data_IF_993023066632
#
_entry.id   IF_993023066632
#
_cell.length_a   1.000
_cell.length_b   1.000
_cell.length_c   1.000
_cell.angle_alpha   90.00
_cell.angle_beta   90.00
_cell.angle_gamma   90.00
#
_symmetry.space_group_name_H-M   'P 1'
#
loop_
_entity.id
_entity.type
_entity.pdbx_description
1 polymer ?
#
# COMPACT_ATOMS: atom_id res chain seq x y z
N UNK A 1 16.57 0.30 -19.88
CA UNK A 1 15.74 1.16 -20.48
C UNK A 1 16.17 1.38 -22.19
N UNK A 2 15.27 0.77 -22.82
CA UNK A 2 15.89 1.04 -24.48
C UNK A 2 14.62 2.48 -25.14
N UNK A 3 15.18 3.26 -25.15
CA UNK A 3 14.34 4.23 -25.61
C UNK A 3 14.15 3.92 -26.88
N UNK A 4 12.42 3.82 -26.82
CA UNK A 4 11.87 3.73 -27.76
C UNK A 4 11.66 4.80 -29.03
N UNK A 5 12.50 5.73 -29.57
CA UNK A 5 12.79 7.00 -30.55
C UNK A 5 11.64 6.01 -31.39
N UNK A 6 10.40 7.18 -31.71
CA UNK A 6 9.43 7.78 -32.48
C UNK A 6 10.59 8.37 -33.97
N UNK A 7 10.80 7.52 -34.50
CA UNK A 7 11.25 8.59 -35.80
C UNK A 7 9.80 8.61 -36.95
N UNK A 8 9.27 9.87 -36.85
CA UNK A 8 8.28 10.16 -37.49
C UNK A 8 9.38 11.01 -38.87
N UNK A 9 9.21 9.63 -39.93
CA UNK A 9 9.48 10.07 -41.00
C UNK A 9 8.45 10.98 -42.02
N UNK A 10 8.67 12.19 -42.26
CA UNK A 10 8.25 12.83 -42.98
C UNK A 10 8.17 12.63 -44.20
N UNK A 11 7.64 12.04 -45.23
CA UNK A 11 8.08 11.27 -46.52
C UNK A 11 6.82 12.58 -47.42
N UNK A 12 7.25 13.55 -47.94
CA UNK A 12 7.11 14.80 -48.99
C UNK A 12 6.72 13.72 -50.43
N UNK A 13 5.58 13.77 -50.64
CA UNK A 13 5.58 12.66 -51.97
C UNK A 13 5.23 14.12 -52.53
N UNK A 14 5.45 14.77 -54.28
CA UNK A 14 5.19 15.57 -54.84
C UNK A 14 4.40 14.96 -55.50
N UNK A 15 3.07 15.82 -55.84
CA UNK A 15 1.45 15.23 -56.35
C UNK A 15 2.26 14.52 -58.00
N UNK A 16 1.99 13.33 -58.30
CA UNK A 16 1.71 13.30 -59.44
C UNK A 16 0.64 12.04 -60.04
N UNK A 17 0.23 12.17 -60.77
CA UNK A 17 -1.07 11.86 -61.11
C UNK A 17 -1.20 10.35 -60.72
N UNK A 18 -1.90 10.05 -59.77
CA UNK A 18 -1.96 8.35 -58.88
C UNK A 18 -2.52 7.90 -59.79
N UNK A 19 -1.93 6.33 -59.80
CA UNK A 19 -2.58 5.26 -61.32
C UNK A 19 -3.43 4.43 -59.85
N UNK A 20 -4.11 3.30 -60.90
CA UNK A 20 -4.26 2.01 -60.19
C UNK A 20 -3.61 1.18 -59.30
N UNK A 21 -2.44 1.39 -59.85
CA UNK A 21 -0.91 0.96 -59.03
C UNK A 21 -1.01 1.46 -57.57
N UNK A 22 -0.85 2.60 -57.54
CA UNK A 22 -1.16 3.31 -56.01
C UNK A 22 -1.69 2.87 -54.75
N UNK A 23 -3.41 2.51 -55.43
CA UNK A 23 -4.27 1.91 -54.11
C UNK A 23 -3.80 0.65 -54.21
N UNK A 24 -3.02 -0.05 -54.90
CA UNK A 24 -2.73 -1.40 -54.98
C UNK A 24 -1.14 -1.20 -53.97
N UNK A 25 -0.45 -0.56 -53.98
CA UNK A 25 0.58 -0.30 -53.28
C UNK A 25 0.08 -0.12 -51.58
N UNK A 26 -0.93 1.18 -51.87
CA UNK A 26 -1.26 0.96 -50.47
C UNK A 26 -2.08 0.07 -49.27
N UNK A 27 -2.66 -0.85 -50.62
CA UNK A 27 -3.33 -2.07 -49.85
C UNK A 27 -2.53 -2.89 -49.56
N UNK A 28 -1.40 -3.71 -50.39
CA UNK A 28 -0.16 -3.99 -49.95
C UNK A 28 -0.01 -3.64 -48.37
N UNK A 29 0.83 -2.10 -48.59
CA UNK A 29 1.03 -1.92 -47.25
C UNK A 29 0.25 -2.09 -46.01
N UNK A 30 -1.11 -2.32 -45.69
CA UNK A 30 -2.67 -2.21 -45.08
C UNK A 30 -2.48 -4.01 -44.75
N UNK A 31 -2.02 -4.74 -45.83
CA UNK A 31 -2.30 -5.99 -45.31
C UNK A 31 -0.77 -6.44 -45.31
N UNK A 32 0.32 -6.45 -45.27
CA UNK A 32 1.18 -6.48 -44.97
C UNK A 32 1.62 -6.03 -43.11
N UNK A 33 1.09 -4.84 -42.59
CA UNK A 33 0.48 -4.58 -41.62
C UNK A 33 -0.22 -5.47 -40.55
N UNK A 34 -1.37 -5.72 -41.82
CA UNK A 34 -2.52 -6.86 -40.55
C UNK A 34 -1.43 -8.42 -40.53
N UNK A 35 -0.79 -8.76 -41.74
CA UNK A 35 0.24 -9.84 -41.13
C UNK A 35 1.60 -9.90 -40.01
N UNK A 36 1.75 -8.43 -39.82
CA UNK A 36 2.44 -8.50 -38.75
C UNK A 36 2.24 -7.97 -37.49
N UNK A 37 0.87 -7.60 -37.34
CA UNK A 37 -0.25 -7.69 -36.27
C UNK A 37 -0.19 -9.37 -35.59
N UNK A 38 -1.06 -10.00 -36.80
CA UNK A 38 -1.01 -11.51 -36.67
C UNK A 38 0.21 -12.18 -35.70
N UNK A 39 1.65 -12.05 -36.52
CA UNK A 39 2.86 -12.24 -35.85
C UNK A 39 2.71 -11.75 -34.50
N UNK A 40 2.16 -10.96 -34.10
CA UNK A 40 2.71 -10.13 -32.87
C UNK A 40 3.23 -9.16 -32.59
N UNK A 41 4.12 -8.90 -33.92
CA UNK A 41 5.12 -7.63 -34.46
C UNK A 41 4.58 -6.19 -34.57
N UNK A 42 3.75 -5.94 -33.64
CA UNK A 42 3.01 -4.58 -33.38
C UNK A 42 3.67 -3.56 -33.39
N UNK A 43 4.63 -3.55 -33.11
CA UNK A 43 5.42 -1.92 -33.91
C UNK A 43 5.67 -2.25 -34.94
N UNK A 44 6.14 -3.17 -36.06
CA UNK A 44 6.12 -3.10 -37.26
C UNK A 44 5.42 -3.20 -38.33
N UNK A 45 3.89 -3.78 -37.22
CA UNK A 45 2.30 -3.74 -38.14
C UNK A 45 1.92 -1.68 -37.60
N UNK A 46 2.69 -1.29 -37.05
CA UNK A 46 2.05 0.41 -37.18
C UNK A 46 2.63 1.27 -37.94
N UNK A 47 4.00 0.66 -37.88
CA UNK A 47 4.66 1.52 -39.50
C UNK A 47 3.83 0.92 -40.77
N UNK A 48 3.66 0.15 -40.81
CA UNK A 48 2.40 -0.28 -42.07
C UNK A 48 1.48 0.32 -42.65
N UNK A 49 0.82 0.31 -41.09
CA UNK A 49 -0.14 1.08 -41.36
C UNK A 49 -0.44 2.25 -41.30
N UNK A 50 0.52 2.98 -40.66
CA UNK A 50 1.07 4.56 -40.90
C UNK A 50 1.58 4.72 -42.53
N UNK A 51 1.94 4.04 -43.00
CA UNK A 51 2.65 4.37 -44.73
C UNK A 51 0.91 4.33 -45.65
N UNK A 52 0.45 3.05 -45.15
CA UNK A 52 -0.78 2.84 -45.67
C UNK A 52 -1.78 3.76 -45.49
N UNK A 53 -1.54 4.54 -44.18
CA UNK A 53 -2.67 6.09 -44.71
C UNK A 53 -2.15 6.68 -44.73
N UNK A 54 -0.28 7.27 -44.88
CA UNK A 54 -0.26 8.35 -45.67
C UNK A 54 -0.50 8.09 -47.13
N UNK A 55 -0.37 6.86 -47.73
CA UNK A 55 -0.58 6.97 -49.63
C UNK A 55 -2.13 6.95 -49.31
N UNK A 56 -2.99 6.17 -48.57
CA UNK A 56 -4.45 6.40 -48.65
C UNK A 56 -4.85 7.67 -49.09
N UNK A 57 -4.51 8.81 -47.60
CA UNK A 57 -4.64 10.08 -47.98
C UNK A 57 -4.07 10.53 -49.03
N UNK A 58 -3.56 10.78 -49.81
CA UNK A 58 -2.93 10.95 -51.39
C UNK A 58 -3.97 10.42 -51.86
N UNK A 59 -4.90 9.53 -51.89
CA UNK A 59 -5.72 9.30 -53.08
C UNK A 59 -6.78 9.92 -53.15
N UNK A 60 -7.01 10.34 -52.13
CA UNK A 60 -8.34 11.22 -51.89
C UNK A 60 -9.81 10.64 -51.34
N UNK A 61 -10.57 10.72 -52.20
CA UNK A 61 -11.77 9.71 -52.19
C UNK A 61 -11.41 8.62 -52.48
N UNK A 62 -10.33 8.14 -53.53
CA UNK A 62 -10.89 6.65 -53.76
C UNK A 62 -9.96 5.68 -52.27
N UNK A 63 -8.92 6.77 -51.88
CA UNK A 63 -8.43 5.94 -50.60
C UNK A 63 -9.22 6.30 -48.85
N UNK A 64 -10.19 6.57 -49.42
CA UNK A 64 -11.40 7.14 -48.36
C UNK A 64 -11.43 5.91 -47.48
N UNK A 65 -11.97 4.45 -47.48
CA UNK A 65 -12.27 3.28 -46.67
C UNK A 65 -11.05 3.08 -46.28
N UNK A 66 -9.64 2.70 -46.96
CA UNK A 66 -8.24 2.78 -46.57
C UNK A 66 -7.98 3.20 -45.74
N UNK A 67 -7.77 4.34 -45.68
CA UNK A 67 -7.96 5.48 -44.78
C UNK A 67 -8.60 5.20 -43.47
N UNK A 68 -9.55 5.02 -43.63
CA UNK A 68 -10.74 4.48 -42.27
C UNK A 68 -10.18 3.21 -41.81
N UNK A 69 -9.86 2.42 -42.79
CA UNK A 69 -9.41 0.99 -42.11
C UNK A 69 -7.67 1.26 -41.11
N UNK A 70 -7.15 1.96 -42.32
CA UNK A 70 -6.10 2.28 -41.40
C UNK A 70 -5.65 3.14 -39.85
N UNK A 71 -6.57 3.89 -39.77
CA UNK A 71 -6.80 5.07 -38.57
C UNK A 71 -7.24 4.12 -37.82
N UNK A 72 -8.30 3.32 -37.83
CA UNK A 72 -8.87 2.12 -36.68
C UNK A 72 -7.58 0.99 -36.25
N UNK A 73 -7.03 1.00 -37.48
CA UNK A 73 -6.31 -0.28 -36.72
C UNK A 73 -4.93 0.26 -36.75
N UNK A 74 -3.87 1.64 -36.43
CA UNK A 74 -3.40 1.97 -35.75
C UNK A 74 -3.92 2.11 -34.35
N UNK A 75 -5.69 2.72 -33.80
CA UNK A 75 -5.68 3.16 -32.85
C UNK A 75 -5.70 1.71 -31.81
N UNK A 76 -5.86 0.39 -32.64
CA UNK A 76 -6.15 -0.99 -32.14
C UNK A 76 -4.54 -1.50 -31.66
N UNK A 77 -4.01 -1.08 -32.59
CA UNK A 77 -2.63 -1.75 -32.23
C UNK A 77 -1.97 -0.75 -31.54
N UNK A 78 -2.26 0.54 -30.97
CA UNK A 78 -1.56 1.07 -30.13
C UNK A 78 -2.04 1.10 -28.82
N UNK A 79 -3.65 0.20 -28.61
CA UNK A 79 -4.01 -0.41 -27.37
C UNK A 79 -3.59 -1.42 -27.26
N UNK A 80 -3.15 -2.37 -28.15
CA UNK A 80 -2.54 -3.94 -28.05
C UNK A 80 -1.81 -3.88 -27.05
N UNK A 81 -0.43 -2.45 -27.75
CA UNK A 81 0.81 -2.59 -27.07
C UNK A 81 1.32 -1.92 -26.04
N UNK A 82 -0.54 -0.82 -25.34
CA UNK A 82 -0.36 0.05 -23.90
C UNK A 82 -0.81 -1.40 -23.10
N UNK A 83 -1.75 -2.40 -23.71
CA UNK A 83 -2.20 -3.74 -22.76
C UNK A 83 -0.95 -4.94 -22.81
N UNK A 84 -0.12 -4.65 -23.27
CA UNK A 84 1.36 -5.57 -23.18
C UNK A 84 2.09 -4.95 -22.16
N UNK A 85 2.01 -3.57 -22.16
CA UNK A 85 2.91 -3.21 -20.87
C UNK A 85 1.82 -3.07 -19.36
N UNK A 86 0.40 -3.05 -19.58
CA UNK A 86 -0.36 -3.05 -18.55
C UNK A 86 0.01 -4.71 -17.98
N UNK A 87 0.02 -5.71 -18.46
CA UNK A 87 -0.27 -7.47 -18.44
C UNK A 87 1.55 -7.75 -18.22
N UNK A 88 2.40 -6.78 -18.03
CA UNK A 88 3.60 -6.58 -17.76
C UNK A 88 4.29 -6.27 -16.57
N UNK A 89 2.97 -5.51 -15.95
CA UNK A 89 3.16 -4.76 -14.84
C UNK A 89 3.59 -3.04 -14.85
N UNK A 90 4.42 -3.15 -15.85
CA UNK A 90 4.95 -1.68 -16.28
C UNK A 90 3.34 -0.73 -16.16
N UNK A 91 2.90 -0.30 -15.22
CA UNK A 91 1.22 0.20 -15.03
C UNK A 91 1.80 1.89 -15.26
N UNK A 92 3.17 1.95 -14.95
CA UNK A 92 3.19 3.51 -15.52
C UNK A 92 3.69 3.88 -16.65
N UNK A 93 4.66 2.81 -17.69
CA UNK A 93 4.15 2.71 -19.11
C UNK A 93 3.15 2.43 -19.50
N UNK A 94 2.00 1.67 -18.63
CA UNK A 94 0.66 1.33 -19.50
C UNK A 94 -0.16 2.62 -19.75
N UNK A 95 -0.33 3.46 -18.81
CA UNK A 95 -0.78 4.78 -18.44
C UNK A 95 -0.41 5.75 -19.27
N UNK A 96 0.69 5.74 -19.30
CA UNK A 96 1.66 6.93 -20.98
C UNK A 96 1.06 6.05 -22.33
N UNK A 97 1.36 4.79 -22.41
CA UNK A 97 0.60 4.51 -23.68
C UNK A 97 -0.92 4.22 -24.09
N UNK A 98 -1.27 4.08 -22.56
CA UNK A 98 -3.09 4.19 -23.04
C UNK A 98 -3.69 6.22 -23.34
N UNK A 99 -3.15 7.05 -22.75
CA UNK A 99 -3.01 8.21 -22.70
C UNK A 99 -2.54 8.39 -24.42
N UNK A 100 -1.67 8.12 -24.88
CA UNK A 100 -1.04 8.20 -26.25
C UNK A 100 -2.02 7.95 -27.28
N UNK A 101 -2.98 6.39 -26.89
CA UNK A 101 -3.51 5.59 -27.60
C UNK A 101 -4.89 6.58 -27.73
N UNK A 102 -5.55 7.29 -26.55
CA UNK A 102 -6.62 7.90 -26.28
C UNK A 102 -6.65 9.29 -26.82
N UNK A 103 -5.49 10.22 -27.15
CA UNK A 103 -5.47 11.08 -27.93
C UNK A 103 -5.22 10.61 -29.66
N UNK A 104 -4.51 9.84 -29.89
CA UNK A 104 -4.89 9.21 -31.88
C UNK A 104 -6.19 8.76 -31.84
N UNK A 105 -6.65 8.24 -30.89
CA UNK A 105 -8.39 8.01 -31.16
C UNK A 105 -8.88 8.66 -31.36
N UNK A 106 -8.74 9.55 -30.64
CA UNK A 106 -9.80 11.06 -30.23
C UNK A 106 -9.75 12.30 -31.27
N UNK A 107 -8.18 11.71 -32.21
CA UNK A 107 -7.81 12.70 -33.45
C UNK A 107 -8.29 12.14 -34.78
N UNK A 108 -8.25 10.57 -34.78
CA UNK A 108 -9.01 9.75 -36.16
C UNK A 108 -10.39 9.61 -35.84
N UNK A 109 -11.35 10.06 -34.56
CA UNK A 109 -12.16 9.97 -34.76
C UNK A 109 -12.72 8.62 -33.65
N UNK A 110 -12.00 7.62 -33.32
CA UNK A 110 -12.13 6.49 -32.94
C UNK A 110 -12.65 6.27 -31.49
N UNK A 111 -14.48 7.07 -31.68
CA UNK A 111 -14.44 6.96 -30.05
C UNK A 111 -14.59 5.89 -29.16
N UNK A 112 -15.05 5.05 -29.53
CA UNK A 112 -15.35 3.81 -28.91
C UNK A 112 -13.21 2.89 -28.34
N UNK A 113 -12.83 3.65 -29.21
CA UNK A 113 -11.02 2.97 -28.34
C UNK A 113 -10.82 3.98 -28.00
N UNK A 114 -10.88 5.27 -27.95
CA UNK A 114 -10.49 6.28 -27.04
C UNK A 114 -11.78 6.19 -25.71
N UNK A 115 -12.90 5.43 -25.62
CA UNK A 115 -13.39 5.00 -24.23
C UNK A 115 -12.70 3.85 -23.99
N UNK A 116 -12.23 2.71 -24.36
CA UNK A 116 -11.54 2.24 -23.92
C UNK A 116 -10.40 2.48 -23.06
N UNK A 117 -9.37 3.31 -23.78
CA UNK A 117 -8.26 3.83 -23.17
C UNK A 117 -8.64 4.72 -22.11
N UNK A 118 -9.40 5.27 -22.38
CA UNK A 118 -9.79 6.50 -21.05
C UNK A 118 -9.49 5.24 -19.62
N UNK A 119 -11.29 4.28 -19.78
CA UNK A 119 -11.77 3.18 -18.63
C UNK A 119 -9.71 2.54 -18.01
N UNK A 120 -9.12 2.28 -19.04
CA UNK A 120 -7.89 1.54 -18.79
C UNK A 120 -6.73 2.53 -18.27
N UNK A 121 -6.77 3.71 -18.56
CA UNK A 121 -5.42 4.74 -17.92
C UNK A 121 -6.39 4.83 -16.26
N UNK A 122 -7.64 4.72 -16.21
CA UNK A 122 -8.13 4.75 -14.95
C UNK A 122 -7.86 3.89 -13.84
N UNK A 123 -7.87 2.07 -14.65
CA UNK A 123 -7.21 0.83 -13.65
C UNK A 123 -5.90 0.77 -13.85
N UNK A 124 -5.12 1.58 -14.77
CA UNK A 124 -3.82 1.43 -15.26
C UNK A 124 -3.02 2.52 -13.49
N UNK A 125 -3.34 3.58 -13.36
CA UNK A 125 -3.29 4.85 -12.35
C UNK A 125 -3.83 3.83 -11.02
N UNK A 126 -4.54 3.12 -10.43
CA UNK A 126 -4.32 3.07 -9.61
C UNK A 126 -3.74 1.34 -9.21
N UNK A 127 -3.46 0.86 -9.83
CA UNK A 127 -2.33 -0.17 -9.67
C UNK A 127 -0.99 0.36 -9.97
N UNK A 128 -1.10 1.41 -10.67
CA UNK A 128 0.52 2.43 -10.47
C UNK A 128 0.61 2.94 -9.01
N UNK A 129 -0.41 3.85 -8.65
CA UNK A 129 -0.25 4.26 -7.62
C UNK A 129 -0.63 3.44 -6.02
N UNK A 130 -0.96 2.03 -6.28
CA UNK A 130 -0.58 0.94 -4.89
C UNK A 130 0.63 0.20 -4.93
N UNK A 131 1.34 0.04 -6.32
CA UNK A 131 2.85 -0.59 -6.29
C UNK A 131 3.97 0.76 -6.01
N UNK A 132 3.46 1.36 -6.62
CA UNK A 132 4.53 2.56 -6.01
C UNK A 132 4.15 3.08 -4.50
N UNK A 133 3.04 2.89 -3.95
CA UNK A 133 3.04 2.81 -3.00
C UNK A 133 3.19 2.16 -1.72
N UNK A 134 3.40 0.95 -1.98
CA UNK A 134 3.90 -0.16 -1.26
C UNK A 134 5.71 -0.32 -1.58
N UNK A 135 6.08 0.00 -2.96
CA UNK A 135 7.18 -0.19 -2.82
C UNK A 135 7.88 1.20 -2.28
N UNK A 136 7.28 2.60 -2.19
CA UNK A 136 7.65 3.80 -0.20
C UNK A 136 7.75 3.24 0.79
N UNK A 137 6.67 2.26 1.25
CA UNK A 137 6.47 1.75 2.49
C UNK A 137 7.40 0.73 2.71
N UNK A 138 7.88 0.05 1.66
CA UNK A 138 9.44 -1.12 1.78
C UNK A 138 10.36 0.00 1.67
N UNK A 139 10.64 0.60 0.87
CA UNK A 139 11.92 1.61 1.11
C UNK A 139 12.15 2.95 2.76
N UNK A 140 10.82 2.82 3.11
CA UNK A 140 10.30 3.75 4.01
C UNK A 140 10.86 5.03 4.15
N UNK A 141 9.81 5.29 2.67
CA UNK A 141 9.51 6.65 2.28
C UNK A 141 8.12 7.01 2.45
N UNK A 142 7.64 7.18 3.67
CA UNK A 142 6.07 7.59 4.11
C UNK A 142 6.01 8.36 3.17
N UNK A 143 6.71 9.77 3.16
CA UNK A 143 5.86 10.69 2.48
C UNK A 143 5.27 10.12 1.13
N UNK A 144 5.98 9.80 0.40
CA UNK A 144 5.58 8.98 -0.96
C UNK A 144 4.46 8.22 -0.82
N UNK A 145 4.61 7.00 0.05
CA UNK A 145 3.43 6.27 0.45
C UNK A 145 1.82 6.47 0.58
N UNK A 146 2.28 8.36 1.86
CA UNK A 146 0.70 8.57 2.00
C UNK A 146 0.37 9.40 1.04
N UNK A 147 0.89 9.94 0.18
CA UNK A 147 0.41 10.51 -1.20
C UNK A 147 0.02 9.95 -2.13
N UNK A 148 1.03 8.28 -2.34
CA UNK A 148 0.04 7.42 -3.10
C UNK A 148 -1.24 6.65 -2.69
N UNK A 149 -1.69 6.62 -1.47
CA UNK A 149 -2.93 5.50 -0.72
C UNK A 149 -3.71 6.69 -0.22
N UNK A 150 -3.17 8.25 -0.36
CA UNK A 150 -4.39 9.50 -0.60
C UNK A 150 -5.25 9.59 -1.74
N UNK A 151 -4.13 9.25 -3.11
CA UNK A 151 -4.73 9.57 -4.10
C UNK A 151 -5.71 8.29 -4.84
N UNK A 152 -5.36 7.18 -3.88
CA UNK A 152 -6.50 5.94 -4.68
C UNK A 152 -7.67 6.11 -3.76
N UNK A 153 -7.79 6.39 -2.11
CA UNK A 153 -8.74 6.89 -1.74
C UNK A 153 -9.56 8.07 -2.29
N UNK A 154 -9.31 8.81 -2.89
CA UNK A 154 -9.36 9.86 -3.76
C UNK A 154 -10.68 9.20 -4.91
N UNK A 155 -10.28 8.67 -5.33
CA UNK A 155 -10.53 7.66 -6.87
C UNK A 155 -11.56 6.41 -6.09
N UNK A 156 -11.30 5.35 -4.94
CA UNK A 156 -12.00 4.28 -4.12
C UNK A 156 -11.82 4.61 -3.20
N UNK A 157 -12.85 5.72 -2.52
CA UNK A 157 -12.96 6.24 -1.16
C UNK A 157 -13.52 5.08 0.01
N UNK A 158 -14.03 3.74 -0.23
CA UNK A 158 -13.97 2.58 0.18
C UNK A 158 -12.93 1.50 -0.26
N UNK A 159 -12.07 1.70 -0.61
CA UNK A 159 -10.87 0.76 -0.84
C UNK A 159 -9.97 0.40 0.69
N UNK A 160 -10.36 -0.53 1.23
CA UNK A 160 -10.00 -0.88 2.55
C UNK A 160 -8.70 -1.31 2.76
N UNK A 161 -8.15 -1.85 1.71
CA UNK A 161 -6.34 -1.89 1.74
C UNK A 161 -5.73 -0.78 1.68
N UNK A 162 -6.12 0.40 0.50
CA UNK A 162 -5.64 1.34 0.42
C UNK A 162 -5.73 2.07 2.23
N UNK A 163 -6.49 2.06 2.66
CA UNK A 163 -6.87 3.12 4.09
C UNK A 163 -5.80 2.32 4.93
N UNK A 164 -6.24 0.82 5.05
CA UNK A 164 -4.69 0.34 6.15
C UNK A 164 -3.17 0.42 5.80
N UNK A 165 -3.15 0.46 4.33
CA UNK A 165 -1.55 0.95 4.11
C UNK A 165 -1.28 2.81 4.31
N UNK A 166 -2.42 3.42 4.00
CA UNK A 166 -2.45 4.80 4.62
C UNK A 166 -2.38 4.73 6.03
N UNK A 167 -2.88 4.39 6.83
CA UNK A 167 -2.93 4.08 8.06
C UNK A 167 -1.45 3.67 8.70
N UNK A 168 -0.99 2.29 8.58
CA UNK A 168 0.27 1.82 8.28
C UNK A 168 1.57 3.11 7.92
N UNK A 169 1.15 3.50 6.84
CA UNK A 169 2.30 4.53 6.21
C UNK A 169 2.59 6.22 7.14
N UNK A 170 1.08 6.77 8.44
CA UNK A 170 0.77 7.52 8.77
C UNK A 170 1.37 6.84 10.05
N UNK A 171 1.34 5.68 11.05
CA UNK A 171 1.50 4.76 12.35
C UNK A 171 3.23 5.16 11.81
N UNK A 172 4.02 4.78 10.96
CA UNK A 172 5.75 4.76 10.54
C UNK A 172 5.88 6.39 10.98
N UNK A 173 5.18 6.96 10.22
CA UNK A 173 5.35 8.57 10.07
C UNK A 173 5.35 9.31 11.47
N UNK A 174 4.91 8.28 12.57
CA UNK A 174 4.35 9.16 13.91
C UNK A 174 3.37 10.11 13.66
N UNK A 175 2.61 10.06 13.02
CA UNK A 175 1.63 11.06 12.03
C UNK A 175 0.68 10.12 13.36
N UNK A 176 0.05 9.22 14.55
CA UNK A 176 -1.04 8.73 15.04
C UNK A 176 -2.49 8.93 14.75
N UNK A 177 -2.84 9.80 15.06
CA UNK A 177 -3.89 10.60 14.82
C UNK A 177 -4.63 10.36 13.22
N UNK A 178 -4.07 11.00 12.38
CA UNK A 178 -4.14 10.54 10.69
C UNK A 178 -4.04 8.91 10.85
N UNK A 179 -2.99 8.62 11.30
CA UNK A 179 -3.24 6.77 11.17
C UNK A 179 -4.31 6.40 12.04
N UNK A 180 -4.62 7.04 13.08
CA UNK A 180 -5.85 6.45 12.98
C UNK A 180 -7.45 6.14 12.62
N UNK A 181 -7.23 7.47 12.04
CA UNK A 181 -8.58 8.11 10.99
C UNK A 181 -8.58 7.42 9.85
N UNK A 182 -7.46 6.80 9.53
CA UNK A 182 -7.79 5.90 8.00
C UNK A 182 -7.60 4.41 8.14
N UNK A 183 -7.09 4.02 9.88
CA UNK A 183 -7.59 2.89 9.76
C UNK A 183 -9.09 2.30 10.80
N UNK A 184 -9.45 3.22 11.47
CA UNK A 184 -11.20 3.25 11.22
C UNK A 184 -11.60 2.84 9.63
N UNK A 185 -11.23 3.98 9.06
CA UNK A 185 -11.88 3.99 7.40
C UNK A 185 -11.82 2.23 6.86
N UNK A 186 -10.56 1.60 7.13
CA UNK A 186 -10.26 0.13 6.98
C UNK A 186 -11.21 -0.38 7.49
N UNK A 187 -11.34 -0.46 8.68
CA UNK A 187 -11.94 -1.31 9.37
C UNK A 187 -13.70 -1.23 9.67
N UNK A 188 -14.10 -0.41 8.83
CA UNK A 188 -15.45 0.54 8.32
C UNK A 188 -15.55 -0.27 6.86
N UNK A 189 -14.63 -0.65 6.58
CA UNK A 189 -14.55 -1.51 5.04
C UNK A 189 -14.29 -2.49 5.01
N UNK A 190 -14.12 -3.75 6.11
CA UNK A 190 -14.35 -5.04 5.99
C UNK A 190 -12.70 -5.17 6.68
N UNK A 191 -11.59 -4.59 7.03
CA UNK A 191 -10.54 -4.91 6.72
C UNK A 191 -10.70 -4.72 8.58
N UNK A 192 -11.34 -5.00 9.71
CA UNK A 192 -11.64 -5.06 10.95
C UNK A 192 -10.38 -5.52 11.68
N UNK A 193 -10.18 -6.56 11.49
CA UNK A 193 -8.86 -7.36 11.99
C UNK A 193 -7.61 -7.13 12.03
N UNK A 194 -7.11 -6.71 11.17
CA UNK A 194 -6.16 -6.07 10.31
C UNK A 194 -5.94 -4.73 11.09
N UNK A 195 -7.37 -3.85 11.10
CA UNK A 195 -7.26 -2.20 11.69
C UNK A 195 -7.04 -2.57 12.81
N UNK A 196 -7.90 -2.85 13.75
CA UNK A 196 -7.48 -2.95 15.26
C UNK A 196 -5.98 -3.80 15.25
N UNK A 197 -5.83 -4.38 14.67
CA UNK A 197 -4.29 -5.17 14.79
C UNK A 197 -3.05 -4.12 15.10
N UNK A 198 -3.52 -2.91 13.48
CA UNK A 198 -2.61 -2.15 13.53
C UNK A 198 -2.98 -0.18 14.84
N UNK A 199 -4.10 -0.10 14.95
CA UNK A 199 -5.07 0.72 16.10
C UNK A 199 -4.30 0.41 17.37
N UNK A 200 -3.88 -1.40 17.83
CA UNK A 200 -3.39 -1.29 19.07
C UNK A 200 -2.25 -0.94 18.74
N UNK A 201 -0.93 -1.19 18.03
CA UNK A 201 0.42 -0.95 17.74
C UNK A 201 0.48 0.88 17.67
N UNK A 202 -0.85 1.52 17.38
CA UNK A 202 -0.54 2.99 17.65
C UNK A 202 -0.56 3.47 18.34
N UNK A 203 -1.70 2.97 19.47
CA UNK A 203 -1.92 3.48 20.78
C UNK A 203 -0.72 3.28 21.83
N UNK A 204 0.10 1.67 21.62
CA UNK A 204 0.71 1.37 22.22
C UNK A 204 1.94 2.40 21.76
N UNK A 205 1.94 2.79 20.95
CA UNK A 205 3.62 4.12 20.69
C UNK A 205 2.92 5.35 21.07
N UNK A 206 2.02 5.99 21.46
CA UNK A 206 1.16 6.87 22.30
C UNK A 206 1.47 6.80 23.44
N UNK A 207 1.34 5.40 24.22
CA UNK A 207 1.56 5.20 25.61
C UNK A 207 3.04 5.32 25.99
N UNK A 208 3.61 4.62 24.67
CA UNK A 208 5.22 4.45 24.86
C UNK A 208 5.83 5.88 24.83
N UNK A 209 5.56 6.94 23.64
CA UNK A 209 5.76 8.26 23.73
C UNK A 209 5.40 8.88 25.47
N UNK A 210 4.24 8.96 26.00
CA UNK A 210 3.61 9.20 27.06
C UNK A 210 4.51 8.86 28.39
N UNK A 211 5.39 7.53 28.44
CA UNK A 211 6.04 7.11 29.48
C UNK A 211 7.33 7.82 29.69
N UNK A 212 7.80 8.11 28.19
CA UNK A 212 8.64 8.99 28.72
C UNK A 212 8.78 10.05 28.90
N UNK A 213 7.94 10.72 28.70
CA UNK A 213 7.09 12.49 29.06
C UNK A 213 6.83 12.14 30.22
N UNK A 214 7.20 10.82 30.60
CA UNK A 214 6.25 11.11 32.54
C UNK A 214 4.79 10.92 32.77
N UNK A 215 3.72 11.27 31.48
CA UNK A 215 3.07 11.44 31.89
C UNK A 215 2.21 10.37 32.27
N UNK A 216 2.14 9.84 33.25
CA UNK A 216 1.72 8.35 33.22
C UNK A 216 0.10 8.34 33.10
N UNK A 217 -0.84 9.43 33.45
CA UNK A 217 -2.32 9.28 33.17
C UNK A 217 -2.36 9.22 31.66
N UNK A 218 -1.79 9.20 30.82
CA UNK A 218 -1.72 9.26 29.44
C UNK A 218 -1.83 8.00 28.57
N UNK A 219 -0.57 7.39 29.72
CA UNK A 219 0.20 6.39 29.45
C UNK A 219 -1.12 5.03 29.68
N UNK A 220 -1.69 5.29 30.83
CA UNK A 220 -2.85 4.19 31.24
C UNK A 220 -4.09 4.31 30.28
N UNK A 221 -4.46 5.54 29.88
CA UNK A 221 -5.52 6.20 29.17
C UNK A 221 -5.17 5.17 27.60
N UNK A 222 -3.91 5.43 26.87
CA UNK A 222 -3.74 5.02 25.82
C UNK A 222 -3.50 3.25 25.58
N UNK A 223 -3.01 3.14 27.02
CA UNK A 223 -2.64 1.87 27.01
C UNK A 223 -3.85 0.97 26.98
N UNK A 224 -5.25 1.29 27.86
CA UNK A 224 -6.55 0.72 27.59
C UNK A 224 -6.83 0.59 26.35
N UNK A 225 -6.77 1.62 25.70
CA UNK A 225 -7.41 2.12 24.57
C UNK A 225 -6.58 0.39 23.30
N UNK A 226 -5.60 0.95 23.41
CA UNK A 226 -4.56 -0.33 22.64
C UNK A 226 -5.29 -1.83 23.22
N UNK A 227 -5.95 -1.85 24.35
CA UNK A 227 -6.23 -3.71 24.73
C UNK A 227 -7.98 -3.76 24.26
N UNK A 228 -8.41 -2.42 24.15
CA UNK A 228 -9.37 -2.53 23.78
C UNK A 228 -9.77 -2.50 22.01
N UNK A 229 -8.72 -2.18 21.60
CA UNK A 229 -8.81 -2.66 20.15
C UNK A 229 -8.07 -4.02 19.72
N UNK A 230 -7.31 -4.47 20.23
CA UNK A 230 -6.38 -5.89 20.79
C UNK A 230 -5.94 -6.04 21.93
N UNK A 231 -6.56 -7.08 22.77
CA UNK A 231 -6.02 -7.37 23.96
C UNK A 231 -4.20 -8.00 24.08
N UNK A 232 -3.48 -7.27 24.70
CA UNK A 232 -1.79 -7.70 24.25
C UNK A 232 -0.89 -7.08 26.07
N UNK A 233 -0.34 -8.09 26.28
CA UNK A 233 0.22 -8.32 27.55
C UNK A 233 1.14 -6.83 28.11
N UNK A 234 1.91 -6.03 26.71
CA UNK A 234 2.95 -4.88 26.49
C UNK A 234 2.05 -3.67 27.20
N UNK A 235 0.92 -3.81 26.68
CA UNK A 235 -0.02 -2.31 26.95
C UNK A 235 -0.24 -2.71 28.71
N UNK A 236 -0.54 -3.81 29.26
CA UNK A 236 -0.83 -4.08 30.77
C UNK A 236 -0.08 -3.76 31.16
N UNK A 237 1.68 -4.05 30.29
CA UNK A 237 2.70 -3.96 31.18
C UNK A 237 3.02 -2.58 31.72
N UNK A 238 2.96 -1.70 30.49
CA UNK A 238 3.37 -0.53 30.16
C UNK A 238 2.25 0.38 31.27
N UNK A 239 0.93 -0.30 31.51
CA UNK A 239 -0.10 0.13 32.45
C UNK A 239 0.49 0.21 33.93
N UNK A 240 1.07 -1.26 34.21
CA UNK A 240 1.45 -1.67 35.21
C UNK A 240 2.62 -0.63 36.19
N UNK A 241 3.81 -0.65 34.82
CA UNK A 241 5.01 0.77 35.29
C UNK A 241 3.89 1.56 35.92
N UNK A 242 3.24 2.46 34.69
CA UNK A 242 2.43 3.32 35.16
C UNK A 242 1.68 3.47 36.69
N UNK A 243 0.64 2.76 37.21
CA UNK A 243 0.35 2.38 37.98
C UNK A 243 1.65 2.61 39.60
N UNK A 244 2.43 2.08 39.05
CA UNK A 244 3.65 1.98 39.60
C UNK A 244 4.16 3.39 40.29
N UNK A 245 4.42 4.28 39.28
CA UNK A 245 4.61 5.78 39.36
C UNK A 245 3.64 6.91 39.92
N UNK A 246 2.76 5.84 40.23
CA UNK A 246 1.36 6.67 40.38
C UNK A 246 1.22 6.67 41.87
N UNK A 247 1.83 5.56 42.63
CA UNK A 247 2.18 4.86 43.82
C UNK A 247 0.75 3.80 43.53
N UNK A 248 -0.26 3.44 43.16
CA UNK A 248 -1.69 2.71 43.26
C UNK A 248 -1.38 1.14 42.90
N UNK A 249 -0.69 0.67 43.66
CA UNK A 249 -0.26 -0.81 44.21
C UNK A 249 -0.75 -1.94 44.35
N UNK A 250 -2.55 -1.04 43.99
CA UNK A 250 -3.76 -2.43 43.63
C UNK A 250 -3.65 -3.09 42.37
N UNK A 251 -3.49 -1.65 41.50
CA UNK A 251 -3.72 -1.63 39.64
C UNK A 251 -3.05 -2.20 39.35
N UNK A 252 -1.59 -2.02 39.64
CA UNK A 252 -0.07 -2.13 39.39
C UNK A 252 -0.08 -3.66 39.79
N UNK A 253 -0.61 -4.09 40.73
CA UNK A 253 -0.85 -5.73 40.75
C UNK A 253 -1.59 -6.08 39.51
N UNK A 254 -2.84 -6.01 39.88
CA UNK A 254 -3.65 -6.40 38.85
C UNK A 254 -3.04 -6.45 37.35
N UNK A 255 -2.59 -5.23 36.73
CA UNK A 255 -2.29 -5.02 35.57
C UNK A 255 -0.55 -5.78 35.17
N UNK A 256 0.11 -6.28 36.52
CA UNK A 256 1.92 -7.65 36.51
C UNK A 256 0.79 -8.16 36.07
N UNK A 257 0.16 -8.93 36.99
CA UNK A 257 -0.93 -10.28 36.73
C UNK A 257 -1.46 -10.52 35.44
N UNK A 258 -2.18 -9.56 35.05
CA UNK A 258 -2.57 -9.76 33.62
C UNK A 258 -1.46 -9.88 32.53
N UNK A 259 -0.71 -9.12 32.46
CA UNK A 259 0.79 -9.33 31.95
C UNK A 259 0.96 -10.45 31.74
N UNK A 260 1.36 -11.03 33.06
CA UNK A 260 1.68 -12.82 33.16
C UNK A 260 0.95 -13.39 32.88
N UNK A 261 -0.47 -13.29 32.86
CA UNK A 261 -1.19 -14.32 32.10
C UNK A 261 -0.93 -14.62 30.36
N UNK A 262 -0.94 -13.26 30.02
CA UNK A 262 -0.74 -12.89 28.24
C UNK A 262 0.65 -13.27 27.83
N UNK A 263 1.71 -13.70 28.82
CA UNK A 263 2.86 -13.50 28.67
C UNK A 263 3.75 -14.48 29.30
N UNK A 264 3.21 -16.00 29.47
CA UNK A 264 3.81 -16.85 30.53
C UNK A 264 4.89 -17.01 30.52
N UNK A 265 5.83 -17.07 29.01
CA UNK A 265 6.68 -17.01 28.60
C UNK A 265 7.92 -15.55 28.43
N UNK A 266 7.62 -14.66 29.12
CA UNK A 266 8.10 -13.47 28.94
C UNK A 266 9.06 -13.57 30.01
N UNK A 267 11.05 -13.30 29.43
CA UNK A 267 12.05 -13.07 30.02
C UNK A 267 11.94 -12.02 31.21
N UNK A 268 11.22 -11.14 31.51
CA UNK A 268 11.69 -10.42 32.68
C UNK A 268 10.14 -10.95 33.91
N UNK A 269 9.54 -12.24 33.86
CA UNK A 269 8.97 -12.67 34.68
C UNK A 269 9.13 -12.71 35.92
N UNK A 270 10.71 -13.52 36.16
CA UNK A 270 10.90 -13.07 37.68
C UNK A 270 10.97 -12.30 38.08
N UNK A 271 11.29 -10.81 37.42
CA UNK A 271 11.55 -9.21 38.19
C UNK A 271 9.96 -8.68 38.34
N UNK A 272 9.27 -9.41 37.17
CA UNK A 272 7.67 -8.61 37.54
C UNK A 272 7.18 -9.67 38.65
N UNK A 273 7.01 -10.93 39.39
CA UNK A 273 6.94 -11.63 40.02
C UNK A 273 7.43 -11.61 41.58
N UNK A 274 8.59 -10.66 41.37
CA UNK A 274 9.39 -10.41 42.68
C UNK A 274 8.97 -8.23 43.04
N UNK A 275 8.52 -7.94 41.94
CA UNK A 275 8.11 -6.46 42.16
C UNK A 275 6.64 -7.04 43.17
N UNK A 276 5.53 -7.84 42.57
CA UNK A 276 4.08 -8.23 42.58
C UNK A 276 4.30 -8.22 43.98
N UNK A 277 5.13 -9.37 44.83
CA UNK A 277 5.81 -9.67 45.95
C UNK A 277 6.12 -8.63 46.99
N UNK A 278 7.01 -7.67 46.32
CA UNK A 278 7.44 -6.98 47.09
C UNK A 278 6.06 -5.85 47.39
N UNK A 279 5.05 -5.58 46.37
CA UNK A 279 4.08 -4.75 46.60
C UNK A 279 2.93 -4.90 47.38
N UNK A 280 2.83 -6.62 47.53
CA UNK A 280 2.30 -7.04 48.61
C UNK A 280 2.77 -7.20 49.65
N UNK A 281 4.02 -7.22 50.14
CA UNK A 281 4.59 -6.78 51.31
C UNK A 281 4.71 -5.55 51.70
N UNK A 282 4.63 -4.82 50.52
CA UNK A 282 4.33 -2.99 51.45
C UNK A 282 2.22 -3.13 51.87
N UNK A 283 1.56 -3.82 51.63
CA UNK A 283 0.23 -3.98 51.63
C UNK A 283 0.14 -4.39 53.06
N UNK A 284 1.26 -5.26 53.32
CA UNK A 284 0.78 -6.08 54.75
C UNK A 284 0.32 -7.58 54.38
N UNK A 285 0.16 -8.03 52.81
CA UNK A 285 -0.34 -9.47 52.51
C UNK A 285 0.86 -9.96 52.41
N UNK A 286 1.09 -10.83 53.59
CA UNK A 286 2.42 -11.59 53.73
C UNK A 286 2.17 -12.82 52.85
N UNK A 287 0.66 -13.30 53.02
CA UNK A 287 0.58 -14.53 52.83
C UNK A 287 1.11 -14.56 50.50
N UNK A 288 0.28 -13.45 50.22
CA UNK A 288 0.76 -13.45 49.12
C UNK A 288 1.99 -12.66 48.29
N UNK A 289 2.60 -12.30 49.56
CA UNK A 289 4.18 -11.65 49.11
C UNK A 289 4.85 -12.68 49.11
N UNK A 290 4.69 -13.73 49.96
CA UNK A 290 5.00 -15.13 50.18
C UNK A 290 5.35 -15.79 48.85
N UNK A 291 3.79 -15.99 48.54
CA UNK A 291 3.80 -16.54 47.28
C UNK A 291 4.42 -15.76 45.81
N UNK A 292 4.20 -15.13 45.88
CA UNK A 292 4.81 -14.39 44.43
C UNK A 292 6.64 -14.36 44.69
N UNK A 293 7.10 -14.42 46.01
CA UNK A 293 7.97 -14.56 46.22
C UNK A 293 9.21 -16.04 46.15
N UNK A 294 8.25 -17.12 46.23
CA UNK A 294 8.61 -18.11 46.07
C UNK A 294 8.68 -18.80 44.46
N UNK A 295 7.98 -17.81 43.84
CA UNK A 295 8.18 -18.37 42.23
C UNK A 295 9.27 -17.60 41.66
N UNK A 296 10.04 -17.06 42.40
CA UNK A 296 11.13 -16.31 41.65
C UNK A 296 12.77 -16.87 42.21
N UNK A 297 12.25 -17.98 43.53
CA UNK A 297 13.22 -18.45 44.20
C UNK A 297 14.54 -19.03 43.49
N UNK A 298 14.07 -20.04 42.05
CA UNK A 298 14.90 -19.95 41.15
C UNK A 298 15.87 -19.23 40.03
N UNK A 299 15.16 -18.01 40.04
CA UNK A 299 15.35 -16.72 39.36
C UNK A 299 17.31 -16.38 39.42
N UNK A 300 17.75 -16.49 38.31
CA UNK A 300 19.21 -16.22 38.25
C UNK A 300 19.34 -14.52 39.27
N UNK A 301 18.48 -13.40 38.52
CA UNK A 301 19.20 -12.61 39.29
C UNK A 301 18.42 -12.39 40.19
N UNK A 302 16.51 -12.43 40.41
CA UNK A 302 16.51 -12.28 41.64
C UNK A 302 15.94 -12.90 42.73
N UNK A 303 16.42 -14.48 42.63
CA UNK A 303 16.22 -16.13 43.43
C UNK A 303 17.01 -15.20 45.07
N UNK A 304 18.14 -15.02 44.89
CA UNK A 304 18.54 -14.81 46.36
C UNK A 304 17.95 -12.89 47.11
N UNK A 305 17.45 -12.27 46.23
CA UNK A 305 16.79 -11.20 47.03
C UNK A 305 15.80 -11.90 47.34
N UNK A 306 15.06 -12.86 46.54
CA UNK A 306 13.29 -13.26 46.92
C UNK A 306 13.58 -14.33 48.50
N UNK A 307 14.99 -14.75 48.56
CA UNK A 307 15.20 -15.63 49.51
C UNK A 307 15.31 -14.97 50.90
N UNK A 308 16.06 -13.73 50.55
CA UNK A 308 15.68 -13.22 51.70
C UNK A 308 14.71 -12.03 52.23
N UNK A 309 13.97 -11.47 51.00
CA UNK A 309 12.65 -11.38 51.63
C UNK A 309 11.58 -12.54 52.35
N UNK A 310 11.73 -13.64 52.39
CA UNK A 310 11.37 -14.31 52.74
C UNK A 310 11.77 -14.70 53.83
N UNK A 311 12.69 -14.59 54.58
CA UNK A 311 13.13 -14.73 56.05
C UNK A 311 12.79 -13.60 56.86
N UNK A 312 11.93 -12.24 56.04
CA UNK A 312 11.82 -10.99 56.83
C UNK A 312 9.93 -10.99 56.84
N UNK A 313 9.24 -11.92 56.19
CA UNK A 313 7.54 -11.65 56.53
C UNK A 313 7.30 -13.09 57.71
#
# INVERSE_FOLDING_TARGET
MKKIFLFIAAVVMTAGALSAQDINQATESYNNGAMELQMGNNGAALEYFQSALTMGEALGEEGADLVANCKKAICSTNLAMAKELYNAKDFAGAVAAFEKTKEIAEGYGEAEIAADAAELIGQANLLKLNTEGQAALKAKDYATAITCFTEVLAIEPDNANAALQLGQAYMRAKKYDESLAALETAKANGQEDNANKLISQVYLQKAQASSKAKKYQEVIDFATKSNEALENGNAYKLTASAYQQLGKNAECIAAYEKYLELTPKAKDKGGVNFTIGALYQQAGDKAKAKEYYEKVVGDPQYGASAQEQLKTL
#
